data_IF_978146777091
#
_entry.id   IF_978146777091
#
_cell.length_a   1.000
_cell.length_b   1.000
_cell.length_c   1.000
_cell.angle_alpha   90.00
_cell.angle_beta   90.00
_cell.angle_gamma   90.00
#
_symmetry.space_group_name_H-M   'P 1'
#
loop_
_entity.id
_entity.type
_entity.pdbx_description
1 polymer ?
#
# COMPACT_ATOMS: atom_id res chain seq x y z
N UNK A 1 1.85 -8.98 12.13
CA UNK A 1 2.41 -8.77 13.25
C UNK A 1 3.05 -9.43 13.70
N UNK A 2 4.46 -9.34 14.34
CA UNK A 2 5.50 -10.01 15.25
C UNK A 2 5.19 -10.39 16.45
N UNK A 3 3.91 -10.00 17.17
CA UNK A 3 3.83 -10.40 18.51
C UNK A 3 2.36 -9.96 18.71
N UNK A 4 1.38 -10.89 17.14
CA UNK A 4 -0.49 -10.94 17.70
C UNK A 4 -0.68 -11.71 18.22
N UNK A 5 -0.31 -12.55 18.76
CA UNK A 5 -0.78 -13.93 20.38
C UNK A 5 -1.00 -13.07 21.08
N UNK A 6 0.57 -12.34 21.70
CA UNK A 6 0.41 -11.30 22.52
C UNK A 6 -0.43 -10.10 22.61
N UNK A 7 -0.41 -9.64 21.93
CA UNK A 7 -1.35 -8.27 21.61
C UNK A 7 -2.52 -8.22 21.85
N UNK A 8 -3.70 -9.55 21.07
CA UNK A 8 -4.63 -9.94 21.58
C UNK A 8 -4.88 -10.93 22.37
N UNK A 9 -3.82 -11.32 23.62
CA UNK A 9 -3.70 -11.56 24.65
C UNK A 9 -3.99 -10.62 25.70
N UNK A 10 -3.43 -9.60 25.58
CA UNK A 10 -3.50 -8.08 26.05
C UNK A 10 -4.74 -7.53 25.82
N UNK A 11 -5.16 -7.51 24.73
CA UNK A 11 -6.21 -6.66 24.53
C UNK A 11 -7.92 -7.09 24.92
N UNK A 12 -7.88 -9.01 25.01
CA UNK A 12 -8.82 -9.17 25.32
C UNK A 12 -8.73 -10.49 26.29
N UNK A 13 -7.88 -9.78 27.47
CA UNK A 13 -7.49 -10.68 28.52
C UNK A 13 -7.83 -11.39 28.87
N UNK A 14 -7.30 -12.31 27.63
CA UNK A 14 -7.72 -13.86 27.33
C UNK A 14 -6.37 -14.56 26.87
N UNK A 15 -6.76 -15.98 27.07
CA UNK A 15 -5.47 -16.82 26.73
C UNK A 15 -5.49 -17.24 24.94
N UNK A 16 -4.59 -16.42 24.31
CA UNK A 16 -4.70 -16.54 22.60
C UNK A 16 -4.50 -18.24 22.10
N UNK A 17 -4.61 -18.46 21.22
CA UNK A 17 -4.33 -19.74 19.85
C UNK A 17 -3.76 -18.81 18.98
N UNK A 18 -2.30 -18.71 18.76
CA UNK A 18 -2.12 -18.55 17.18
C UNK A 18 -2.16 -19.57 16.13
N UNK A 19 -3.08 -19.33 15.26
CA UNK A 19 -3.32 -20.33 14.18
C UNK A 19 -2.88 -19.47 13.13
N UNK A 20 -2.11 -20.43 12.39
CA UNK A 20 -0.87 -19.77 11.30
C UNK A 20 -1.49 -20.49 9.88
N UNK A 21 -2.23 -19.80 9.20
CA UNK A 21 -2.48 -20.90 7.47
C UNK A 21 -1.82 -20.13 6.86
N UNK A 22 -1.45 -21.32 5.88
CA UNK A 22 -0.98 -20.84 4.42
C UNK A 22 -1.62 -20.95 3.29
N UNK A 23 -2.39 -19.39 3.60
CA UNK A 23 -3.53 -19.26 2.43
C UNK A 23 -2.66 -19.43 0.69
N UNK A 24 -3.49 -19.89 -0.11
CA UNK A 24 -2.96 -20.04 -1.57
C UNK A 24 -2.90 -18.46 -1.74
N UNK A 25 -1.78 -17.72 -1.56
CA UNK A 25 -1.19 -16.63 -2.39
C UNK A 25 -0.95 -16.79 -3.61
N UNK A 26 -1.14 -15.62 -4.97
CA UNK A 26 -0.73 -15.53 -6.14
C UNK A 26 1.05 -15.50 -5.68
N UNK A 27 1.78 -15.63 -6.90
CA UNK A 27 2.99 -15.18 -7.04
C UNK A 27 3.36 -13.60 -6.94
N UNK A 28 4.24 -12.87 -5.83
CA UNK A 28 4.61 -11.99 -6.68
C UNK A 28 6.32 -11.43 -6.47
N UNK A 29 6.43 -10.74 -7.45
CA UNK A 29 7.37 -9.93 -8.13
C UNK A 29 7.62 -8.73 -7.34
N UNK A 30 8.66 -8.83 -6.56
CA UNK A 30 8.90 -7.73 -5.78
C UNK A 30 10.21 -7.01 -5.85
N UNK A 31 10.49 -5.65 -5.93
CA UNK A 31 11.63 -5.00 -6.04
C UNK A 31 11.53 -3.67 -5.83
N UNK A 32 12.72 -3.20 -4.99
CA UNK A 32 13.05 -2.40 -4.62
C UNK A 32 13.98 -1.24 -5.44
N UNK A 33 13.62 -0.22 -5.68
CA UNK A 33 14.42 0.46 -6.38
C UNK A 33 14.15 1.41 -5.69
N UNK A 34 15.68 2.26 -6.02
CA UNK A 34 16.38 3.67 -5.48
C UNK A 34 16.39 4.74 -6.72
N UNK A 35 15.93 5.67 -7.30
CA UNK A 35 16.10 7.01 -8.26
C UNK A 35 17.36 7.49 -7.73
N UNK A 36 18.29 7.39 -8.66
CA UNK A 36 19.89 7.54 -8.63
C UNK A 36 20.25 9.17 -9.24
N UNK A 37 19.12 9.50 -10.69
CA UNK A 37 18.85 10.86 -11.22
C UNK A 37 17.50 11.48 -11.47
N UNK A 38 16.76 10.48 -10.45
CA UNK A 38 15.42 11.14 -11.14
C UNK A 38 14.46 11.41 -9.72
N UNK A 39 13.46 11.97 -9.58
CA UNK A 39 13.09 11.62 -8.10
C UNK A 39 11.69 10.67 -8.15
N UNK A 40 11.29 10.51 -6.61
CA UNK A 40 10.76 9.04 -6.38
C UNK A 40 9.80 9.13 -7.23
N UNK A 41 9.08 10.18 -7.42
CA UNK A 41 7.84 10.30 -8.45
C UNK A 41 7.84 10.41 -10.00
N UNK A 42 9.03 10.64 -10.54
CA UNK A 42 9.34 10.67 -11.67
C UNK A 42 9.51 9.04 -12.10
N UNK A 43 10.04 8.05 -11.07
CA UNK A 43 10.30 6.76 -11.25
C UNK A 43 8.77 6.35 -11.11
N UNK A 44 8.33 6.34 -9.74
CA UNK A 44 6.80 5.78 -9.83
C UNK A 44 6.07 6.12 -11.50
N UNK A 45 5.80 6.98 -11.58
CA UNK A 45 5.42 7.46 -13.25
C UNK A 45 5.74 6.98 -14.18
N UNK A 46 6.76 6.53 -14.36
CA UNK A 46 7.69 5.36 -15.28
C UNK A 46 7.87 4.22 -15.30
N UNK A 47 7.46 3.99 -14.04
CA UNK A 47 7.19 2.06 -13.96
C UNK A 47 5.40 1.94 -13.70
N UNK A 48 4.59 3.26 -13.74
CA UNK A 48 3.51 3.28 -14.10
C UNK A 48 2.99 3.04 -15.44
N UNK A 49 3.47 4.26 -16.13
CA UNK A 49 3.78 3.55 -17.74
C UNK A 49 4.15 2.78 -17.90
N UNK A 50 5.11 1.75 -17.68
CA UNK A 50 5.39 0.64 -18.10
C UNK A 50 4.11 -0.90 -17.60
N UNK A 51 3.69 -1.04 -17.12
CA UNK A 51 2.58 -1.41 -16.74
C UNK A 51 1.72 -1.37 -17.48
N UNK A 52 0.78 -0.03 -17.48
CA UNK A 52 -0.09 -0.09 -18.10
C UNK A 52 -0.02 -0.11 -19.65
N UNK A 53 1.17 0.42 -20.08
CA UNK A 53 1.28 -0.01 -21.29
C UNK A 53 1.48 -1.53 -21.64
N UNK A 54 1.56 -2.42 -20.73
CA UNK A 54 1.29 -4.11 -20.99
C UNK A 54 0.19 -3.76 -20.58
N UNK A 55 -1.30 -3.32 -20.16
CA UNK A 55 -2.18 -4.03 -19.75
C UNK A 55 -2.49 -4.40 -18.06
N UNK A 56 -1.62 -4.45 -17.52
CA UNK A 56 -1.80 -4.22 -16.18
C UNK A 56 -2.40 -3.41 -15.34
N UNK A 57 -3.35 -3.54 -13.88
CA UNK A 57 -3.94 -3.04 -13.61
C UNK A 57 -3.26 -2.42 -12.73
N UNK A 58 -2.86 -1.25 -12.32
CA UNK A 58 -1.55 -0.56 -11.03
C UNK A 58 -2.65 0.19 -10.38
N UNK A 59 -2.43 0.06 -9.19
CA UNK A 59 -2.46 0.98 -8.33
C UNK A 59 -1.05 1.45 -7.62
N UNK A 60 -0.94 2.73 -7.33
CA UNK A 60 0.43 3.52 -7.05
C UNK A 60 -0.17 4.56 -5.78
N UNK A 61 0.52 4.24 -4.66
CA UNK A 61 0.14 4.65 -3.45
C UNK A 61 1.54 5.81 -3.26
N UNK A 62 0.79 6.57 -2.88
CA UNK A 62 1.64 8.02 -2.40
C UNK A 62 1.49 8.13 -0.59
N UNK A 63 2.57 9.05 0.09
CA UNK A 63 2.20 9.21 1.56
C UNK A 63 1.35 10.34 1.63
N UNK A 64 1.22 10.94 0.54
CA UNK A 64 0.42 12.54 0.76
C UNK A 64 -0.98 12.64 -0.13
N UNK A 65 -1.60 13.51 0.03
CA UNK A 65 -3.07 13.79 -0.40
C UNK A 65 -2.12 14.59 -1.55
N UNK A 66 -1.51 15.93 -1.64
CA UNK A 66 -0.62 16.56 -2.54
C UNK A 66 0.29 15.57 -3.94
N UNK A 67 1.08 14.37 -3.10
CA UNK A 67 1.98 13.59 -3.77
C UNK A 67 0.68 12.86 -4.71
N UNK A 68 -0.20 11.82 -4.36
CA UNK A 68 -0.91 11.48 -5.10
C UNK A 68 -1.66 12.31 -6.19
N UNK A 69 -2.58 13.86 -5.80
CA UNK A 69 -2.30 14.35 -7.04
C UNK A 69 -1.64 14.39 -8.15
N UNK A 70 -0.68 15.26 -7.70
CA UNK A 70 0.70 15.51 -8.22
C UNK A 70 1.06 14.34 -9.24
N UNK A 71 1.64 13.11 -8.68
CA UNK A 71 1.36 12.12 -9.64
C UNK A 71 0.56 11.75 -10.54
N UNK A 72 -0.94 11.91 -10.22
CA UNK A 72 -1.74 12.00 -11.32
C UNK A 72 -1.95 12.66 -12.35
N UNK A 73 -1.42 13.92 -12.30
CA UNK A 73 -1.82 15.24 -13.62
C UNK A 73 -0.29 14.81 -14.10
N UNK A 74 1.03 14.48 -13.36
CA UNK A 74 1.66 14.14 -14.24
C UNK A 74 2.17 13.29 -14.87
N UNK A 75 1.46 11.92 -14.85
CA UNK A 75 0.98 10.90 -15.39
C UNK A 75 0.05 11.11 -16.72
N UNK A 76 -0.76 11.88 -16.15
CA UNK A 76 -1.73 11.87 -17.62
C UNK A 76 -0.98 13.20 -18.50
N UNK A 77 -0.20 13.86 -18.28
CA UNK A 77 0.51 14.62 -19.31
C UNK A 77 1.54 13.42 -20.33
N UNK A 78 1.65 12.38 -19.38
CA UNK A 78 2.51 11.56 -20.49
C UNK A 78 1.20 10.28 -20.91
N UNK A 79 0.42 10.89 -21.25
CA UNK A 79 -1.20 10.07 -21.71
C UNK A 79 -1.39 8.84 -20.95
N UNK A 80 -1.44 8.61 -19.44
CA UNK A 80 -1.47 7.49 -18.51
C UNK A 80 -3.09 7.87 -18.05
N UNK A 81 -3.92 6.44 -18.61
CA UNK A 81 -5.16 6.80 -18.02
C UNK A 81 -4.90 6.48 -16.37
N UNK A 82 -5.24 7.72 -15.15
CA UNK A 82 -5.16 7.58 -14.57
C UNK A 82 -6.20 8.16 -13.58
N UNK A 83 -6.83 8.10 -12.40
CA UNK A 83 -7.43 8.87 -11.36
C UNK A 83 -6.96 8.53 -10.37
N UNK A 84 -7.32 10.02 -9.44
CA UNK A 84 -6.75 9.94 -7.82
C UNK A 84 -8.15 9.31 -7.46
N UNK A 85 -6.99 8.57 -6.33
CA UNK A 85 -8.56 7.83 -4.91
C UNK A 85 -8.01 8.02 -3.79
N UNK A 86 -8.47 9.20 -3.14
CA UNK A 86 -8.16 9.56 -1.71
C UNK A 86 -8.86 10.13 -0.60
N UNK A 87 -9.07 10.22 0.76
CA UNK A 87 -9.59 11.10 1.58
C UNK A 87 -10.07 11.95 1.35
N UNK A 88 -11.23 12.42 1.74
CA UNK A 88 -11.62 14.20 1.26
C UNK A 88 -11.89 14.47 -0.23
N UNK A 89 -11.96 13.20 -1.01
CA UNK A 89 -13.19 13.75 -2.84
C UNK A 89 -14.03 13.07 -2.12
N UNK A 90 -15.13 13.47 -2.90
CA UNK A 90 -16.63 13.42 -2.80
C UNK A 90 -16.71 11.89 -3.31
N UNK A 91 -17.61 11.26 -2.25
CA UNK A 91 -18.06 9.68 -1.96
C UNK A 91 -18.38 9.65 -3.46
N UNK A 92 -19.39 10.06 -4.24
CA UNK A 92 -19.66 9.65 -5.36
C UNK A 92 -18.79 9.68 -6.51
N UNK A 93 -17.57 10.64 -6.50
CA UNK A 93 -16.25 10.66 -7.33
C UNK A 93 -15.07 9.19 -6.79
N UNK A 94 -15.21 8.52 -5.90
CA UNK A 94 -14.39 7.50 -5.22
C UNK A 94 -15.36 6.65 -5.52
N UNK A 95 -16.54 6.38 -5.41
CA UNK A 95 -17.36 5.28 -6.06
C UNK A 95 -16.96 5.05 -7.63
N UNK A 96 -17.11 6.09 -8.13
CA UNK A 96 -16.84 6.05 -9.72
C UNK A 96 -15.75 5.72 -10.05
N UNK A 97 -14.28 5.70 -9.65
CA UNK A 97 -13.30 5.56 -9.77
C UNK A 97 -13.17 4.44 -9.36
N UNK A 98 -13.53 3.18 -8.27
CA UNK A 98 -13.54 2.15 -8.24
C UNK A 98 -14.18 1.54 -9.18
N UNK A 99 -15.63 1.57 -9.39
CA UNK A 99 -15.99 1.17 -10.33
C UNK A 99 -15.49 0.93 -11.49
N UNK A 100 -14.97 2.24 -12.48
CA UNK A 100 -14.14 2.21 -13.75
C UNK A 100 -13.02 1.12 -13.54
N UNK A 101 -12.63 1.21 -12.40
CA UNK A 101 -11.38 0.68 -12.04
C UNK A 101 -11.60 -1.21 -11.93
N UNK A 102 -12.52 -1.23 -11.36
CA UNK A 102 -12.81 -2.91 -11.38
C UNK A 102 -13.96 -3.41 -12.59
N UNK A 103 -14.18 -2.86 -12.88
CA UNK A 103 -14.91 -2.70 -14.47
C UNK A 103 -13.99 -3.04 -15.98
N UNK A 104 -12.07 -2.46 -15.42
CA UNK A 104 -11.02 -2.58 -16.67
C UNK A 104 -11.52 -1.12 -17.46
N UNK A 105 -11.85 -0.26 -17.52
CA UNK A 105 -12.35 0.51 -17.78
C UNK A 105 -11.31 2.59 -17.61
N UNK A 106 -10.29 1.98 -16.42
CA UNK A 106 -9.53 2.34 -15.65
C UNK A 106 -7.99 1.19 -15.48
N UNK A 107 -7.30 1.97 -15.75
CA UNK A 107 -5.99 0.93 -16.18
C UNK A 107 -5.13 1.30 -14.48
N UNK A 108 -4.98 2.81 -14.48
CA UNK A 108 -4.27 3.22 -13.16
C UNK A 108 -5.08 3.62 -11.87
N UNK A 109 -4.62 3.74 -10.73
CA UNK A 109 -5.33 4.62 -9.60
C UNK A 109 -4.09 5.24 -8.63
N UNK A 110 -4.12 6.25 -8.60
CA UNK A 110 -2.96 7.12 -8.04
C UNK A 110 -3.97 7.25 -6.34
N UNK A 111 -3.26 6.62 -5.55
CA UNK A 111 -4.27 6.31 -3.98
C UNK A 111 -3.40 6.74 -3.06
N UNK A 112 -4.28 7.23 -1.73
CA UNK A 112 -3.64 7.27 -0.28
C UNK A 112 -3.75 6.05 0.21
N UNK A 113 -3.36 5.60 1.77
CA UNK A 113 -4.17 4.65 2.31
C UNK A 113 -4.91 4.24 2.47
N UNK A 114 -6.33 5.14 2.02
CA UNK A 114 -7.55 4.75 2.01
C UNK A 114 -8.06 3.73 0.80
N UNK A 115 -7.63 2.99 0.19
CA UNK A 115 -7.73 1.87 -0.77
C UNK A 115 -6.38 0.69 0.06
N UNK A 116 -6.13 0.89 1.15
CA UNK A 116 -5.15 -0.16 1.91
C UNK A 116 -5.84 -1.35 2.29
N UNK A 117 -7.31 -0.93 2.39
CA UNK A 117 -8.14 -2.11 3.47
C UNK A 117 -9.59 -1.84 3.32
N UNK A 118 -10.47 -2.94 2.98
CA UNK A 118 -11.69 -2.99 3.07
C UNK A 118 -12.39 -2.51 1.86
N UNK A 119 -11.93 -2.21 0.75
CA UNK A 119 -12.67 -2.01 -0.29
C UNK A 119 -12.26 -3.09 -1.72
N UNK A 120 -13.32 -3.29 -2.08
CA UNK A 120 -13.46 -4.64 -3.63
C UNK A 120 -13.37 -3.72 -4.30
N UNK A 121 -11.86 -3.58 -5.17
CA UNK A 121 -11.57 -2.63 -6.20
C UNK A 121 -11.46 -3.99 -7.07
N UNK A 122 -11.69 -5.44 -7.52
CA UNK A 122 -11.46 -6.29 -8.27
C UNK A 122 -10.08 -6.75 -8.38
N UNK A 123 -9.43 -7.02 -9.38
CA UNK A 123 -8.20 -7.56 -9.66
C UNK A 123 -6.86 -6.63 -9.99
N UNK A 124 -6.03 -6.84 -9.22
CA UNK A 124 -4.86 -5.94 -9.63
C UNK A 124 -3.53 -6.11 -9.88
N UNK A 125 -3.02 -6.30 -10.78
CA UNK A 125 -1.84 -6.66 -11.31
C UNK A 125 -0.26 -6.35 -11.11
N UNK A 126 -0.65 -4.76 -10.49
CA UNK A 126 0.76 -3.80 -10.18
C UNK A 126 0.47 -2.99 -8.97
N UNK A 127 1.08 -3.19 -8.37
CA UNK A 127 1.86 -2.34 -7.32
C UNK A 127 2.79 -1.70 -7.06
N UNK A 128 2.89 0.01 -7.01
CA UNK A 128 4.08 1.10 -6.84
C UNK A 128 3.32 1.74 -5.51
N UNK A 129 4.47 1.66 -4.85
CA UNK A 129 4.64 2.27 -3.13
C UNK A 129 5.83 3.26 -3.09
N UNK A 130 5.49 4.35 -2.72
CA UNK A 130 6.31 4.99 -1.70
C UNK A 130 7.02 4.50 -0.53
N UNK A 131 8.20 4.93 -0.03
CA UNK A 131 8.73 4.26 0.81
C UNK A 131 7.61 4.45 1.98
N UNK A 132 7.00 2.90 2.74
CA UNK A 132 6.73 2.78 3.96
C UNK A 132 7.26 1.50 4.47
N UNK A 133 6.86 1.40 5.80
CA UNK A 133 6.99 0.21 6.68
C UNK A 133 6.25 -0.82 6.34
N UNK A 134 7.50 -2.38 6.15
CA UNK A 134 7.12 -3.29 5.44
C UNK A 134 5.41 -3.93 5.83
N UNK A 135 5.08 -3.49 7.27
CA UNK A 135 3.81 -4.02 7.77
C UNK A 135 2.53 -3.60 6.77
N UNK A 136 2.58 -2.42 6.48
CA UNK A 136 1.60 -1.61 4.93
C UNK A 136 2.27 -1.94 3.78
N UNK A 137 3.41 -2.17 3.57
CA UNK A 137 3.64 -2.50 2.10
C UNK A 137 3.18 -4.25 1.95
N UNK A 138 2.91 -5.10 2.91
CA UNK A 138 2.36 -6.33 2.60
C UNK A 138 0.57 -6.40 2.60
N UNK A 139 0.18 -5.22 3.43
CA UNK A 139 -1.44 -4.85 3.36
C UNK A 139 -1.75 -4.15 1.71
N UNK A 140 -0.97 -3.59 0.75
CA UNK A 140 -0.79 -3.24 -0.69
C UNK A 140 -0.33 -4.16 -1.23
N UNK A 141 0.94 -4.97 -1.23
CA UNK A 141 0.71 -6.08 -1.69
C UNK A 141 -0.39 -7.13 -1.66
N UNK A 142 -1.23 -6.95 -0.62
CA UNK A 142 -2.33 -8.19 -0.58
C UNK A 142 -3.55 -7.89 -1.15
N UNK A 143 -3.30 -6.59 -2.11
CA UNK A 143 -4.45 -6.21 -3.06
C UNK A 143 -4.28 -6.92 -4.41
N UNK A 144 -2.97 -7.21 -4.50
CA UNK A 144 -2.28 -7.86 -5.93
C UNK A 144 -2.45 -9.10 -6.06
N UNK A 145 -2.26 -9.40 -7.22
CA UNK A 145 -2.30 -11.40 -7.39
C UNK A 145 -3.27 -12.28 -6.93
N UNK A 146 -4.95 -11.69 -6.56
CA UNK A 146 -5.59 -12.47 -6.22
C UNK A 146 -6.10 -13.28 -7.28
N UNK A 147 -6.33 -14.64 -6.47
CA UNK A 147 -7.04 -16.11 -7.19
C UNK A 147 -5.46 -16.35 -8.29
N UNK A 148 -4.42 -16.67 -7.52
CA UNK A 148 -3.54 -17.00 -8.34
C UNK A 148 -3.18 -16.93 -9.44
N UNK A 149 -2.94 -15.78 -9.62
CA UNK A 149 -2.39 -14.76 -10.92
C UNK A 149 -0.66 -14.57 -10.19
N UNK A 150 0.08 -14.60 -11.03
CA UNK A 150 1.37 -13.22 -11.16
C UNK A 150 1.28 -11.94 -11.14
N UNK A 151 1.43 -10.95 -9.66
CA UNK A 151 1.57 -9.81 -9.40
C UNK A 151 2.49 -8.96 -9.82
N UNK A 152 2.75 -7.88 -9.47
CA UNK A 152 4.21 -7.10 -9.37
C UNK A 152 4.04 -6.16 -8.12
N UNK A 153 5.16 -6.08 -7.64
CA UNK A 153 5.29 -4.99 -5.99
C UNK A 153 6.40 -4.25 -6.32
N UNK A 154 6.68 -2.78 -6.62
CA UNK A 154 7.10 -1.92 -6.39
C UNK A 154 7.64 -1.16 -5.45
N UNK A 155 8.54 -1.20 -4.46
CA UNK A 155 8.93 0.04 -3.74
C UNK A 155 9.82 1.52 -3.63
N UNK A 156 9.12 2.05 -4.75
CA UNK A 156 9.71 3.35 -5.29
C UNK A 156 10.82 3.98 -3.56
N UNK A 157 12.10 3.55 -3.24
CA UNK A 157 12.57 4.42 -2.71
C UNK A 157 12.99 6.08 -2.67
N UNK A 158 13.19 6.80 -1.49
CA UNK A 158 13.12 8.61 -1.54
C UNK A 158 14.67 8.77 -1.31
N UNK A 159 14.34 10.32 -1.09
CA UNK A 159 16.04 10.69 -0.63
C UNK A 159 16.08 11.00 0.87
N UNK A 160 14.83 10.38 1.51
CA UNK A 160 14.87 10.34 2.82
C UNK A 160 15.60 9.68 3.95
N UNK A 161 16.04 10.10 4.90
CA UNK A 161 17.02 9.15 5.85
C UNK A 161 16.68 7.61 5.71
N UNK A 162 15.38 7.51 5.73
CA UNK A 162 14.73 5.64 5.86
C UNK A 162 14.90 4.87 4.66
N UNK A 163 14.72 5.75 3.41
CA UNK A 163 14.92 5.48 1.89
C UNK A 163 16.64 5.13 1.50
N UNK A 164 17.48 6.55 2.50
CA UNK A 164 19.05 5.96 2.20
C UNK A 164 19.45 4.60 3.11
N UNK A 165 18.88 4.40 4.44
CA UNK A 165 18.97 3.31 5.01
C UNK A 165 18.73 2.03 4.20
N UNK A 166 17.28 2.07 3.84
CA UNK A 166 17.16 0.71 2.90
C UNK A 166 17.71 0.45 1.92
N UNK A 167 18.56 1.81 0.70
CA UNK A 167 19.07 1.30 -0.15
C UNK A 167 20.76 0.86 0.00
N UNK A 168 21.23 1.06 1.07
CA UNK A 168 22.57 0.39 1.98
C UNK A 168 22.11 -1.24 2.36
N UNK A 169 21.17 -1.55 3.20
CA UNK A 169 20.98 -2.54 3.82
C UNK A 169 18.86 -3.16 2.78
N UNK A 170 19.03 -3.35 2.36
CA UNK A 170 18.09 -3.34 1.57
C UNK A 170 17.17 -4.81 2.17
N UNK A 171 18.23 -5.58 3.02
CA UNK A 171 17.40 -7.12 3.59
C UNK A 171 16.22 -7.00 4.75
N UNK A 172 17.58 -5.64 5.59
CA UNK A 172 16.48 -5.32 6.83
C UNK A 172 15.28 -4.37 7.23
N UNK A 173 14.87 -4.13 5.53
CA UNK A 173 13.92 -3.69 5.02
C UNK A 173 12.09 -5.27 5.56
N UNK A 174 12.63 -5.82 5.50
CA UNK A 174 11.67 -7.32 5.59
C UNK A 174 12.23 -7.72 7.13
N UNK A 175 12.99 -7.75 8.08
CA UNK A 175 13.47 -7.88 9.12
C UNK A 175 12.42 -6.34 9.68
N UNK A 176 12.19 -5.58 9.68
CA UNK A 176 11.64 -4.70 10.36
C UNK A 176 10.20 -4.56 10.68
N UNK A 177 9.98 -5.67 10.99
CA UNK A 177 8.23 -5.81 10.88
C UNK A 177 8.01 -5.25 12.28
N UNK A 178 7.08 -4.40 12.60
CA UNK A 178 6.83 -3.58 13.28
C UNK A 178 5.90 -4.77 14.74
N UNK A 179 6.44 -4.30 15.81
CA UNK A 179 5.47 -4.99 17.01
C UNK A 179 4.73 -3.95 17.26
N UNK A 180 3.13 -4.00 17.61
CA UNK A 180 1.80 -3.07 18.19
C UNK A 180 2.20 -3.42 19.96
N UNK A 181 2.50 -2.62 20.31
CA UNK A 181 1.70 -2.07 21.57
C UNK A 181 0.52 -1.82 22.05
N UNK A 182 -0.45 -2.19 23.15
CA UNK A 182 -1.63 -1.86 23.68
C UNK A 182 -1.24 -1.66 25.33
N UNK A 183 -1.66 -0.25 25.68
CA UNK A 183 -1.88 -0.54 27.28
C UNK A 183 -3.31 -0.53 27.78
N UNK A 184 -3.92 -1.66 28.30
CA UNK A 184 -5.76 -1.21 28.09
C UNK A 184 -5.62 -0.82 29.24
N UNK A 185 -5.43 -0.68 30.23
CA UNK A 185 -5.35 0.11 31.97
C UNK A 185 -4.89 1.76 31.47
N UNK A 186 -4.57 2.19 30.35
CA UNK A 186 -4.24 3.16 30.37
C UNK A 186 -5.23 4.30 31.14
N UNK A 187 -4.81 4.74 32.25
CA UNK A 187 -6.23 6.04 32.80
C UNK A 187 -6.27 7.18 32.35
N UNK A 188 -5.46 7.84 31.35
CA UNK A 188 -6.33 8.79 30.90
C UNK A 188 -7.36 8.57 29.67
N UNK A 189 -7.05 7.29 28.64
CA UNK A 189 -8.05 6.63 28.09
C UNK A 189 -9.19 6.45 28.79
N UNK A 190 -9.61 5.90 29.93
CA UNK A 190 -10.18 5.17 30.38
C UNK A 190 -11.48 6.37 31.04
N UNK A 191 -10.87 7.05 31.83
CA UNK A 191 -11.30 8.73 31.94
C UNK A 191 -12.25 9.33 30.86
N UNK A 192 -11.72 9.41 29.33
CA UNK A 192 -12.12 9.64 28.16
C UNK A 192 -13.22 8.92 28.19
N UNK A 193 -13.51 7.92 28.27
CA UNK A 193 -14.24 6.62 27.50
C UNK A 193 -15.30 6.39 28.18
N UNK A 194 -15.33 6.87 29.60
CA UNK A 194 -16.47 6.04 30.55
C UNK A 194 -17.60 7.34 30.48
N UNK A 195 -17.86 7.98 30.10
CA UNK A 195 -19.07 8.78 30.11
C UNK A 195 -20.46 8.07 29.28
#
# INVERSE_FOLDING_TARGET
LKNAKEFCGQLFDEKMILIEGSGKKGDIDFAMLFPSLRTQRALMIDLTKKLTDKKHKTMVFSNSHLNSELLAMQAKKQKIDIMVHRAGLMANYRKKVEQLFKSDKLTAISCTPTLELGVDIGNVDGIISATIPVNRLMQRIGRAARKGQRGYAFLALGNDPISQYYKNHPLDYFDDIERIYIDPKNPFVEEFQVI
#
